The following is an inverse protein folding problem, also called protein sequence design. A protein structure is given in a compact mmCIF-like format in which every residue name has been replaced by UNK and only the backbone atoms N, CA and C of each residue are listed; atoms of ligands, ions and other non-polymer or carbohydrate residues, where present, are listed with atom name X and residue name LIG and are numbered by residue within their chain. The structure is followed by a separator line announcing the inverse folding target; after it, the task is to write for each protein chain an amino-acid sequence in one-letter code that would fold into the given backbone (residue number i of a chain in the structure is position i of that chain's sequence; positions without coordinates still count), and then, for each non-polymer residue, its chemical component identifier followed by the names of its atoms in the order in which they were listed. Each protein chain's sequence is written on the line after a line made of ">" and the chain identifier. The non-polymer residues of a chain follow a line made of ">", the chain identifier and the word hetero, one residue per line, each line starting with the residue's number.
data_IF_581240753897
#
_entry.id   IF_581240753897
#
_cell.length_a   1.000
_cell.length_b   1.000
_cell.length_c   1.000
_cell.angle_alpha   90.00
_cell.angle_beta   90.00
_cell.angle_gamma   90.00
#
_symmetry.space_group_name_H-M   'P 1'
#
loop_
_entity.id
_entity.type
_entity.pdbx_description
1 polymer ?
#
# COMPACT_ATOMS: atom_id res chain seq x y z
N UNK A 1 43.71 3.27 34.20
CA UNK A 1 43.86 1.58 34.30
C UNK A 1 42.74 1.24 33.76
N UNK A 2 42.73 1.47 32.54
CA UNK A 2 41.06 0.91 31.99
C UNK A 2 41.29 -0.49 32.15
N UNK A 3 39.65 -0.72 32.95
CA UNK A 3 39.35 -2.01 33.11
C UNK A 3 38.86 -2.48 31.63
N UNK A 4 38.80 -3.41 31.14
CA UNK A 4 38.60 -3.90 29.32
C UNK A 4 37.70 -5.35 30.39
N UNK A 5 36.84 -5.47 30.33
CA UNK A 5 35.68 -6.60 30.64
C UNK A 5 35.85 -7.21 29.62
N UNK A 6 36.44 -8.52 30.00
CA UNK A 6 36.41 -9.88 28.65
C UNK A 6 35.08 -10.25 29.02
N UNK A 7 34.31 -10.19 28.14
CA UNK A 7 32.55 -11.04 28.02
C UNK A 7 33.26 -12.07 27.44
N UNK A 8 32.87 -13.77 27.78
CA UNK A 8 32.72 -14.73 27.03
C UNK A 8 32.16 -14.90 25.90
N UNK A 9 32.93 -15.38 24.91
CA UNK A 9 32.29 -15.55 23.99
C UNK A 9 30.60 -16.10 23.69
N UNK A 10 30.69 -17.19 24.21
CA UNK A 10 28.73 -17.85 24.41
C UNK A 10 27.94 -16.70 25.20
N UNK A 11 28.45 -15.84 26.52
CA UNK A 11 27.52 -15.00 26.69
C UNK A 11 27.68 -14.22 25.68
N UNK A 12 28.09 -13.40 24.52
CA UNK A 12 27.80 -12.80 23.70
C UNK A 12 26.69 -13.21 23.07
N UNK A 13 27.11 -14.31 22.66
CA UNK A 13 26.01 -14.81 21.58
C UNK A 13 24.60 -15.24 21.97
N UNK A 14 24.37 -15.44 23.47
CA UNK A 14 23.11 -15.70 24.15
C UNK A 14 22.71 -13.81 24.71
N UNK A 15 23.43 -13.41 24.66
CA UNK A 15 22.94 -11.73 24.50
C UNK A 15 22.44 -11.23 23.62
N UNK A 16 23.31 -11.60 22.13
CA UNK A 16 22.79 -11.60 21.22
C UNK A 16 20.98 -12.02 20.55
N UNK A 17 21.16 -13.40 20.49
CA UNK A 17 20.03 -13.89 20.47
C UNK A 17 19.04 -13.21 21.28
N UNK A 18 19.43 -12.97 22.61
CA UNK A 18 18.22 -12.17 23.46
C UNK A 18 17.91 -11.07 23.08
N UNK A 19 18.60 -10.21 23.04
CA UNK A 19 18.48 -8.73 21.97
C UNK A 19 17.49 -9.35 20.76
N UNK A 20 17.68 -10.02 19.58
CA UNK A 20 17.01 -10.27 19.07
C UNK A 20 16.01 -10.97 19.04
N UNK A 21 15.66 -11.62 19.76
CA UNK A 21 14.30 -12.18 19.80
C UNK A 21 13.42 -11.36 20.97
N UNK A 22 13.88 -9.95 21.77
CA UNK A 22 13.63 -9.24 22.42
C UNK A 22 12.70 -8.07 21.45
N UNK A 23 13.27 -7.61 20.37
CA UNK A 23 12.98 -6.63 19.25
C UNK A 23 11.54 -7.49 18.45
N UNK A 24 10.66 -6.54 19.21
CA UNK A 24 9.47 -6.75 18.39
C UNK A 24 9.76 -6.67 16.46
N UNK A 25 9.65 -7.19 15.78
CA UNK A 25 9.57 -7.42 14.29
C UNK A 25 8.25 -6.01 13.60
N UNK A 26 8.67 -5.49 12.74
CA UNK A 26 7.64 -4.45 12.67
C UNK A 26 6.80 -5.18 11.64
N UNK A 27 5.62 -4.99 11.74
CA UNK A 27 4.50 -5.72 10.48
C UNK A 27 4.14 -5.31 9.72
N UNK A 28 4.37 -5.21 8.46
CA UNK A 28 3.31 -4.52 7.10
C UNK A 28 2.23 -5.30 6.75
N UNK A 29 1.07 -4.66 6.47
CA UNK A 29 -0.10 -5.30 6.12
C UNK A 29 0.06 -4.42 4.89
N UNK A 30 -0.30 -5.70 3.56
CA UNK A 30 -0.87 -5.12 2.75
C UNK A 30 -2.23 -5.80 2.63
N UNK A 31 -3.09 -4.92 2.39
CA UNK A 31 -5.01 -4.83 2.85
C UNK A 31 -5.60 -4.60 1.68
N UNK A 32 -6.61 -5.81 0.91
CA UNK A 32 -7.08 -4.92 -0.76
C UNK A 32 -8.25 -6.41 -1.14
N UNK A 33 -9.19 -5.69 -1.20
CA UNK A 33 -9.98 -6.80 -1.74
C UNK A 33 -9.93 -7.07 -3.06
N UNK A 34 -9.53 -6.46 -3.78
CA UNK A 34 -8.82 -6.65 -5.08
C UNK A 34 -7.36 -7.09 -5.41
N UNK A 35 -6.69 -8.50 -5.46
CA UNK A 35 -5.83 -8.44 -5.12
C UNK A 35 -4.95 -7.54 -6.17
N UNK A 36 -3.61 -7.63 -5.67
CA UNK A 36 -2.42 -6.97 -6.52
C UNK A 36 -1.84 -8.03 -7.73
N UNK A 37 -1.17 -8.07 -8.79
CA UNK A 37 -0.83 -8.60 -9.89
C UNK A 37 0.45 -9.49 -8.47
N UNK A 38 1.01 -10.75 -9.24
CA UNK A 38 1.64 -11.70 -7.89
C UNK A 38 3.05 -10.63 -8.09
N UNK A 39 3.76 -10.75 -9.10
CA UNK A 39 4.68 -9.35 -9.19
C UNK A 39 5.29 -8.86 -8.45
N UNK A 40 3.77 -7.94 -8.00
CA UNK A 40 3.87 -6.58 -7.00
C UNK A 40 3.90 -6.96 -5.82
N UNK A 41 3.24 -8.31 -5.55
CA UNK A 41 3.40 -8.38 -3.85
C UNK A 41 4.60 -9.31 -3.58
N UNK A 42 5.19 -10.00 -4.97
CA UNK A 42 6.58 -10.94 -4.97
C UNK A 42 7.78 -9.66 -4.63
N UNK A 43 7.24 -8.17 -5.10
CA UNK A 43 8.00 -7.18 -5.05
C UNK A 43 8.43 -6.21 -3.78
N UNK A 44 7.04 -6.01 -3.04
CA UNK A 44 6.33 -5.48 -1.78
C UNK A 44 7.42 -6.45 -0.47
N UNK A 45 7.34 -8.18 -0.72
CA UNK A 45 7.28 -9.19 0.01
C UNK A 45 9.23 -9.14 0.18
N UNK A 46 9.85 -9.12 -1.35
CA UNK A 46 11.27 -8.97 -1.13
C UNK A 46 12.31 -7.57 -0.24
N UNK A 47 11.13 -6.38 -0.50
CA UNK A 47 11.69 -5.21 0.02
C UNK A 47 11.19 -5.24 1.68
N UNK A 48 10.09 -6.08 2.28
CA UNK A 48 9.98 -5.71 3.58
C UNK A 48 10.57 -6.68 3.96
N UNK A 49 10.73 -7.96 3.55
CA UNK A 49 11.77 -8.82 4.26
C UNK A 49 13.24 -8.66 4.40
N UNK A 50 13.95 -7.71 3.08
CA UNK A 50 15.19 -7.35 3.35
C UNK A 50 15.72 -6.04 4.27
N UNK A 51 14.30 -5.22 4.54
CA UNK A 51 14.15 -4.83 5.69
C UNK A 51 14.35 -5.25 7.22
N UNK A 52 14.48 -6.44 7.17
CA UNK A 52 13.88 -7.29 8.71
C UNK A 52 12.49 -7.37 9.01
N UNK A 53 11.55 -6.81 8.44
CA UNK A 53 10.20 -6.46 8.56
C UNK A 53 9.02 -7.70 8.05
N UNK A 54 8.02 -7.73 8.82
CA UNK A 54 7.01 -9.20 8.55
C UNK A 54 6.27 -8.78 7.72
N UNK A 55 6.12 -9.31 6.81
CA UNK A 55 4.88 -9.38 5.30
C UNK A 55 3.58 -9.51 5.90
N UNK A 56 2.73 -9.20 6.12
CA UNK A 56 1.03 -9.83 6.27
C UNK A 56 0.21 -9.13 4.90
N UNK A 57 -0.41 -10.39 4.89
CA UNK A 57 -1.42 -10.30 3.72
C UNK A 57 -2.74 -10.66 3.93
N UNK A 58 -3.87 -9.67 3.69
CA UNK A 58 -5.44 -9.48 3.78
C UNK A 58 -5.91 -9.47 2.33
N UNK A 59 -5.74 -10.22 1.41
CA UNK A 59 -6.71 -10.57 0.62
C UNK A 59 -7.60 -10.71 0.30
N UNK A 60 -8.83 -10.27 -0.96
CA UNK A 60 -10.02 -10.81 -0.92
C UNK A 60 -10.72 -10.59 0.29
N UNK A 61 -10.85 -10.08 1.03
CA UNK A 61 -12.04 -9.81 2.43
C UNK A 61 -13.03 -8.94 1.99
N UNK A 62 -14.00 -9.78 2.44
CA UNK A 62 -15.42 -9.44 2.28
C UNK A 62 -16.59 -8.49 3.33
N UNK A 63 -15.94 -8.24 4.14
CA UNK A 63 -16.10 -7.37 5.34
C UNK A 63 -15.15 -6.34 6.25
N UNK A 64 -15.77 -5.22 6.40
CA UNK A 64 -14.77 -4.27 7.36
C UNK A 64 -14.19 -5.06 8.50
N UNK A 65 -15.22 -5.53 8.67
CA UNK A 65 -14.41 -6.75 10.17
C UNK A 65 -13.30 -7.03 9.96
N UNK A 66 -12.92 -7.98 8.81
CA UNK A 66 -11.80 -8.29 8.93
C UNK A 66 -10.67 -7.66 8.33
N UNK A 67 -10.92 -6.56 8.25
CA UNK A 67 -9.54 -5.32 8.04
C UNK A 67 -9.15 -4.56 9.17
N UNK A 68 -10.67 -4.76 10.32
CA UNK A 68 -10.52 -3.64 11.09
C UNK A 68 -9.63 -4.60 12.13
N UNK A 69 -10.11 -6.09 11.87
CA UNK A 69 -9.04 -7.21 12.82
C UNK A 69 -7.75 -7.41 12.51
N UNK A 70 -7.30 -7.33 11.12
CA UNK A 70 -5.92 -7.09 10.76
C UNK A 70 -4.83 -6.21 10.85
N UNK A 71 -6.00 -4.70 11.28
CA UNK A 71 -4.79 -3.82 11.37
C UNK A 71 -4.92 -3.96 12.87
N UNK A 72 -5.35 -4.48 13.66
CA UNK A 72 -5.36 -4.26 15.07
C UNK A 72 -3.90 -4.30 15.81
N UNK A 73 -2.83 -5.39 14.93
CA UNK A 73 -1.52 -5.13 15.63
C UNK A 73 -0.28 -5.08 14.33
N UNK A 74 -0.38 -3.74 13.42
CA UNK A 74 0.56 -3.94 12.48
C UNK A 74 1.11 -2.19 12.48
N UNK A 75 2.00 -2.38 11.90
CA UNK A 75 3.17 -0.67 12.34
C UNK A 75 3.15 -0.09 11.10
N UNK A 76 2.68 -0.37 9.81
CA UNK A 76 2.53 -0.38 8.44
C UNK A 76 1.11 -0.92 7.47
N UNK A 77 0.88 -0.12 7.16
CA UNK A 77 -0.18 -0.49 5.98
C UNK A 77 -0.44 0.12 4.49
N UNK A 78 -0.45 -0.98 3.53
CA UNK A 78 -0.18 -0.76 2.40
C UNK A 78 -1.88 -1.05 2.04
N UNK A 79 -2.58 -0.13 0.95
CA UNK A 79 -3.96 -0.65 0.68
C UNK A 79 -3.64 -0.31 -1.05
N UNK A 80 -5.33 -0.16 -1.77
CA UNK A 80 -5.21 0.14 -2.97
C UNK A 80 -6.69 1.20 -3.17
N UNK A 81 -7.57 0.65 -3.40
CA UNK A 81 -9.16 0.72 -3.19
C UNK A 81 -9.81 0.82 -1.52
N UNK A 82 -9.09 0.17 -1.06
CA UNK A 82 -9.58 0.18 0.23
C UNK A 82 -9.75 1.16 1.00
N UNK A 83 -11.08 1.41 1.93
CA UNK A 83 -11.47 2.79 2.90
C UNK A 83 -9.98 2.79 4.23
N UNK A 84 -9.55 3.54 4.46
CA UNK A 84 -9.39 3.48 5.49
C UNK A 84 -10.03 4.66 6.43
N UNK A 85 -10.92 5.08 7.27
CA UNK A 85 -11.52 5.87 8.10
C UNK A 85 -11.36 5.51 8.54
N UNK A 86 -11.71 6.61 9.94
CA UNK A 86 -11.42 6.93 11.46
C UNK A 86 -11.98 5.58 12.31
N UNK A 87 -12.88 4.61 11.60
CA UNK A 87 -12.90 3.61 12.59
C UNK A 87 -11.88 2.74 12.12
N UNK A 88 -10.94 2.46 11.09
CA UNK A 88 -9.82 1.65 11.04
C UNK A 88 -8.49 1.99 11.62
N UNK A 89 -8.81 3.62 11.37
CA UNK A 89 -7.30 3.76 12.30
C UNK A 89 -7.92 3.84 14.11
N UNK A 90 -9.21 4.02 14.15
CA UNK A 90 -9.71 3.91 15.88
C UNK A 90 -9.07 2.22 16.22
N UNK A 91 -9.08 1.02 15.54
CA UNK A 91 -8.31 -0.20 15.65
C UNK A 91 -7.14 -0.38 15.37
N UNK A 92 -6.26 0.67 14.54
CA UNK A 92 -4.99 0.38 14.31
C UNK A 92 -4.14 0.87 15.57
N UNK A 93 -3.69 0.39 16.74
CA UNK A 93 -3.05 0.67 17.55
C UNK A 93 -1.88 1.20 17.29
N UNK A 94 -1.14 0.41 17.06
CA UNK A 94 0.42 0.79 16.42
C UNK A 94 0.99 1.23 15.48
N UNK A 95 -0.05 1.69 14.37
CA UNK A 95 -0.14 2.00 12.74
C UNK A 95 1.04 3.21 12.76
N UNK A 96 1.67 3.14 12.10
CA UNK A 96 2.66 4.49 12.66
C UNK A 96 2.32 5.43 10.71
N UNK A 97 1.73 4.17 9.59
CA UNK A 97 1.85 5.12 8.48
C UNK A 97 0.80 4.19 7.57
N UNK A 98 0.32 4.67 6.37
CA UNK A 98 -0.48 4.32 5.15
C UNK A 98 -0.20 4.46 4.23
N UNK A 99 -0.22 4.03 2.88
CA UNK A 99 0.47 4.21 1.87
C UNK A 99 -0.29 3.21 0.89
N UNK A 100 -1.18 4.15 0.21
CA UNK A 100 -1.77 3.92 -0.98
C UNK A 100 -1.27 3.43 -2.07
N UNK A 101 -1.28 2.42 -2.43
CA UNK A 101 -0.32 2.31 -4.16
C UNK A 101 -1.27 2.51 -5.35
N UNK A 102 -1.08 3.86 -5.07
CA UNK A 102 -2.36 4.73 -6.31
C UNK A 102 -1.38 5.84 -6.50
N UNK A 103 -2.30 7.38 -7.17
CA UNK A 103 -1.99 8.39 -7.54
C UNK A 103 -3.02 9.61 -6.60
N UNK A 104 -4.35 9.04 -6.14
CA UNK A 104 -5.31 9.12 -5.77
C UNK A 104 -5.04 8.56 -3.91
N UNK A 105 -5.60 9.61 -3.05
CA UNK A 105 -5.76 9.51 -1.63
C UNK A 105 -7.20 10.01 -0.92
N UNK A 106 -8.24 9.60 -1.82
CA UNK A 106 -9.59 9.94 -1.29
C UNK A 106 -10.03 8.92 -0.26
N UNK A 107 -9.50 7.96 -0.37
CA UNK A 107 -10.22 6.61 0.23
C UNK A 107 -9.29 6.68 1.66
N UNK A 108 -8.37 7.49 2.18
CA UNK A 108 -7.97 8.47 3.07
C UNK A 108 -7.95 8.64 4.14
N UNK A 109 -8.75 8.97 5.40
CA UNK A 109 -9.26 10.04 6.42
C UNK A 109 -7.98 10.75 6.83
N UNK A 110 -7.66 11.78 6.15
CA UNK A 110 -6.51 12.52 6.01
C UNK A 110 -6.79 13.22 7.48
N UNK A 111 -7.66 13.61 7.88
CA UNK A 111 -8.20 14.11 9.24
C UNK A 111 -7.71 13.39 10.97
N UNK A 112 -8.37 12.01 10.67
CA UNK A 112 -8.14 10.92 11.47
C UNK A 112 -6.52 10.62 11.50
N UNK A 113 -6.28 10.70 10.24
CA UNK A 113 -4.30 10.18 10.27
C UNK A 113 -4.14 10.88 11.13
N UNK A 114 -4.05 12.19 10.61
CA UNK A 114 -3.48 13.42 11.34
C UNK A 114 -3.63 13.07 13.09
N UNK A 115 -4.55 13.07 13.40
CA UNK A 115 -5.36 12.86 14.83
C UNK A 115 -4.47 11.60 15.31
N UNK A 116 -4.19 10.77 14.68
CA UNK A 116 -3.71 9.38 15.25
C UNK A 116 -2.32 9.02 15.15
N UNK A 117 -1.67 10.46 14.85
CA UNK A 117 -0.60 10.54 14.24
C UNK A 117 0.36 9.58 12.79
N UNK A 118 -0.74 9.20 12.43
CA UNK A 118 -0.40 8.16 11.49
C UNK A 118 -0.01 9.00 10.03
N UNK A 119 1.27 8.67 9.37
CA UNK A 119 1.33 9.57 8.06
C UNK A 119 0.43 8.59 6.82
N UNK A 120 0.05 9.36 6.15
CA UNK A 120 -0.57 9.04 5.01
C UNK A 120 0.48 9.32 4.09
N UNK A 121 0.49 7.98 2.64
CA UNK A 121 1.71 8.23 1.84
C UNK A 121 0.51 8.04 0.24
N UNK A 122 0.75 8.58 -1.31
CA UNK A 122 0.72 7.56 -2.01
C UNK A 122 1.91 7.55 -2.97
N UNK A 123 1.48 6.97 -4.10
CA UNK A 123 2.37 6.82 -5.62
C UNK A 123 2.00 7.42 -6.32
N UNK A 124 1.85 8.90 -6.32
CA UNK A 124 1.91 9.98 -7.58
C UNK A 124 2.86 9.05 -8.79
N UNK A 125 1.84 9.60 -9.91
CA UNK A 125 2.48 9.16 -11.26
C UNK A 125 3.04 8.00 -11.81
N UNK A 126 2.70 6.82 -11.28
CA UNK A 126 3.30 5.55 -11.37
C UNK A 126 2.29 5.08 -12.11
N UNK A 127 0.96 5.02 -12.05
CA UNK A 127 0.45 4.81 -13.54
C UNK A 127 -0.43 5.74 -14.52
N UNK A 128 0.45 6.70 -14.63
CA UNK A 128 0.29 8.18 -15.67
C UNK A 128 0.36 7.77 -17.17
N UNK A 129 0.88 6.85 -17.67
CA UNK A 129 1.27 6.10 -18.81
C UNK A 129 -0.21 5.13 -19.09
N UNK A 130 -0.45 4.15 -18.21
CA UNK A 130 -1.39 3.56 -18.60
C UNK A 130 -2.42 4.08 -18.79
N UNK A 131 -2.85 5.09 -17.79
CA UNK A 131 -4.00 6.23 -17.81
C UNK A 131 -4.16 7.04 -19.27
N UNK A 132 -2.88 7.20 -19.87
CA UNK A 132 -2.79 7.81 -20.89
C UNK A 132 -3.43 7.21 -21.85
N UNK A 133 -2.95 5.63 -22.08
CA UNK A 133 -3.12 5.13 -23.03
C UNK A 133 -4.59 4.45 -23.33
N UNK A 134 -5.21 4.33 -21.88
CA UNK A 134 -6.82 3.70 -21.83
C UNK A 134 -7.42 5.30 -22.48
N UNK A 135 -7.36 6.47 -22.01
CA UNK A 135 -7.33 7.74 -22.46
C UNK A 135 -7.92 7.82 -24.09
N UNK A 136 -6.39 7.56 -24.99
CA UNK A 136 -6.57 7.04 -26.29
C UNK A 136 -7.50 6.35 -26.78
N UNK A 137 -7.61 5.01 -26.12
CA UNK A 137 -8.13 3.91 -26.30
C UNK A 137 -9.96 4.56 -26.26
N UNK A 138 -10.21 5.06 -25.01
CA UNK A 138 -11.43 5.03 -25.18
C UNK A 138 -12.24 6.27 -25.90
N UNK A 139 -11.31 7.52 -26.10
CA UNK A 139 -11.44 8.55 -27.28
C UNK A 139 -11.69 7.62 -28.67
N UNK A 140 -10.76 6.65 -29.02
CA UNK A 140 -10.82 5.84 -30.37
C UNK A 140 -12.46 5.19 -30.60
N UNK A 141 -12.59 4.32 -29.12
CA UNK A 141 -13.95 3.73 -28.71
C UNK A 141 -15.18 4.54 -29.03
N UNK A 142 -15.37 5.95 -28.12
CA UNK A 142 -16.31 7.01 -28.54
C UNK A 142 -16.60 7.28 -29.86
N UNK A 143 -15.54 7.79 -30.61
CA UNK A 143 -16.09 7.88 -32.01
C UNK A 143 -16.17 7.18 -32.92
N UNK A 144 -15.88 5.67 -32.74
CA UNK A 144 -16.49 4.56 -33.25
C UNK A 144 -17.67 3.79 -32.90
N UNK A 145 -19.06 4.40 -32.42
CA UNK A 145 -20.04 3.98 -31.46
C UNK A 145 -20.00 2.98 -30.30
N UNK A 146 -18.28 2.76 -29.90
CA UNK A 146 -18.19 1.61 -29.11
C UNK A 146 -17.86 0.41 -29.85
N UNK A 147 -17.57 0.38 -31.17
CA UNK A 147 -17.23 -0.76 -32.42
C UNK A 147 -18.24 -1.88 -32.46
N UNK A 148 -20.00 -1.23 -32.09
CA UNK A 148 -21.23 -2.27 -32.22
C UNK A 148 -21.38 -2.65 -33.64
N UNK A 149 -20.67 -2.15 -34.79
CA UNK A 149 -20.82 -2.14 -35.82
C UNK A 149 -21.43 -1.39 -37.08
N UNK A 150 -22.03 -0.44 -36.04
CA UNK A 150 -22.43 0.95 -37.16
C UNK A 150 -21.14 2.06 -37.45
N UNK A 151 -21.37 2.28 -38.40
CA UNK A 151 -20.92 4.06 -38.74
C UNK A 151 -20.45 4.81 -37.40
N UNK A 152 -19.05 5.11 -37.67
CA UNK A 152 -18.84 5.57 -36.88
C UNK A 152 -18.53 7.42 -37.23
N UNK A 153 -17.75 8.08 -36.21
CA UNK A 153 -16.34 9.24 -36.79
C UNK A 153 -15.23 9.25 -36.41
N UNK A 154 -14.71 10.14 -37.21
CA UNK A 154 -13.18 10.35 -36.70
C UNK A 154 -12.59 10.94 -35.69
N UNK A 155 -11.36 10.95 -35.12
CA UNK A 155 -10.75 11.87 -34.42
C UNK A 155 -10.29 12.82 -35.03
N UNK A 156 -10.12 12.90 -36.53
CA UNK A 156 -9.17 13.79 -37.43
C UNK A 156 -10.22 15.38 -37.33
N UNK A 157 -9.52 16.22 -37.07
CA UNK A 157 -9.98 17.51 -36.98
C UNK A 157 -11.20 17.65 -35.62
N UNK A 158 -11.05 17.16 -34.65
CA UNK A 158 -11.84 17.41 -33.12
C UNK A 158 -11.02 18.15 -32.34
N UNK A 159 -11.75 18.46 -32.02
CA UNK A 159 -10.89 19.48 -30.36
C UNK A 159 -10.91 18.67 -29.29
N UNK A 160 -9.93 18.44 -28.64
CA UNK A 160 -9.82 17.47 -27.08
C UNK A 160 -9.34 18.67 -26.40
N UNK A 161 -10.36 18.58 -25.02
CA UNK A 161 -10.52 19.09 -23.72
C UNK A 161 -9.81 18.40 -22.62
N UNK A 162 -8.67 18.78 -22.36
CA UNK A 162 -8.01 18.09 -20.79
C UNK A 162 -8.34 18.99 -19.51
N UNK A 163 -8.69 18.09 -18.82
CA UNK A 163 -9.01 18.72 -17.68
C UNK A 163 -8.46 17.68 -16.64
N UNK A 164 -7.58 18.62 -15.60
CA UNK A 164 -6.70 17.67 -14.68
C UNK A 164 -7.02 18.85 -13.23
#
# INVERSE_FOLDING_TARGET
>A
MEHVYHIPEQKEKETFVFYTTLVKKMKVLVATEKPFAKVAVDGIKQVVEQAGYELVLLEKYTSKQQLLEAVADVDALIIRSDNVDAEVLDAAKNLKIVVRAGAGYDNIDLAAATAHNVVAMNTPGQNSNAVAELALGLMVMAVRNLYNGTSGTELMGKKLGIHA
#
